data_IF_833257216182
#
_entry.id   IF_833257216182
#
_cell.length_a   1.000
_cell.length_b   1.000
_cell.length_c   1.000
_cell.angle_alpha   90.00
_cell.angle_beta   90.00
_cell.angle_gamma   90.00
#
_symmetry.space_group_name_H-M   'P 1'
#
loop_
_entity.id
_entity.type
_entity.pdbx_description
1 polymer ?
#
# COMPACT_ATOMS: atom_id res chain seq x y z
N UNK A 1 12.27 -4.86 9.68
CA UNK A 1 11.37 -3.56 9.42
C UNK A 1 10.04 -4.28 8.54
N UNK A 2 9.59 -3.43 8.35
CA UNK A 2 8.15 -3.76 7.34
C UNK A 2 8.39 -3.25 6.17
N UNK A 3 9.05 -2.96 5.77
CA UNK A 3 9.47 -2.29 4.40
C UNK A 3 10.19 -3.87 4.05
N UNK A 4 11.82 -4.24 4.48
CA UNK A 4 11.72 -5.27 4.15
C UNK A 4 11.46 -6.66 4.31
N UNK A 5 10.27 -6.50 5.10
CA UNK A 5 9.31 -8.03 4.52
C UNK A 5 8.38 -7.85 4.19
N UNK A 6 8.34 -6.74 3.72
CA UNK A 6 7.26 -6.51 2.35
C UNK A 6 5.78 -6.24 3.31
N UNK A 7 5.57 -5.99 4.53
CA UNK A 7 4.50 -6.12 5.34
C UNK A 7 3.83 -4.66 5.68
N UNK A 8 2.96 -3.92 5.00
CA UNK A 8 1.80 -3.50 5.19
C UNK A 8 0.66 -3.57 7.02
N UNK A 9 0.96 -2.31 7.49
CA UNK A 9 -0.14 -2.29 9.05
C UNK A 9 -0.88 -1.28 8.71
N UNK A 10 -2.28 -1.56 8.75
CA UNK A 10 -3.44 -1.36 9.41
C UNK A 10 -3.40 -1.11 10.66
N UNK A 11 -3.31 0.54 11.56
CA UNK A 11 -3.41 0.18 12.98
C UNK A 11 -4.27 1.30 12.92
N UNK A 12 -5.68 0.66 13.77
CA UNK A 12 -6.98 1.04 14.34
C UNK A 12 -6.26 2.20 15.74
N UNK A 13 -6.13 3.07 15.84
CA UNK A 13 -6.56 4.09 16.50
C UNK A 13 -7.03 4.76 17.55
N UNK A 14 -8.51 3.95 17.32
CA UNK A 14 -9.88 4.72 17.73
C UNK A 14 -9.23 4.51 19.89
N UNK A 15 -8.34 3.13 19.82
CA UNK A 15 -8.70 2.99 21.46
C UNK A 15 -7.00 2.64 21.21
N UNK A 16 -5.84 3.57 21.97
CA UNK A 16 -4.54 3.77 21.93
C UNK A 16 -4.26 2.72 23.25
N UNK A 17 -5.41 1.94 24.02
CA UNK A 17 -4.74 0.97 25.25
C UNK A 17 -4.98 -0.08 24.99
N UNK A 18 -5.93 -0.32 24.05
CA UNK A 18 -6.04 -1.44 23.12
C UNK A 18 -6.34 -1.55 21.42
N UNK A 19 -4.75 -1.68 20.90
CA UNK A 19 -4.42 -1.26 19.55
C UNK A 19 -4.94 -2.20 19.03
N UNK A 20 -6.00 -2.20 17.79
CA UNK A 20 -5.93 -3.16 16.60
C UNK A 20 -5.05 -3.37 15.64
N UNK A 21 -4.54 -4.28 15.46
CA UNK A 21 -3.52 -3.97 13.95
C UNK A 21 -3.61 -5.29 12.91
N UNK A 22 -4.09 -4.75 11.51
CA UNK A 22 -4.05 -5.94 10.81
C UNK A 22 -2.53 -5.76 9.92
N UNK A 23 -1.90 -7.04 9.53
CA UNK A 23 -1.09 -7.26 9.15
C UNK A 23 -1.27 -8.09 8.02
N UNK A 24 -1.10 -7.05 6.76
CA UNK A 24 -1.02 -7.80 5.26
C UNK A 24 0.29 -7.79 4.65
N UNK A 25 0.40 -9.51 4.30
CA UNK A 25 1.82 -9.32 3.22
C UNK A 25 1.29 -8.60 1.99
N UNK A 26 2.97 -8.22 1.30
CA UNK A 26 3.09 -7.76 -0.01
C UNK A 26 4.18 -8.01 -0.66
N UNK A 27 4.66 -7.31 -1.53
CA UNK A 27 5.85 -7.47 -2.15
C UNK A 27 6.77 -6.63 -1.09
N UNK A 28 7.77 -7.35 -0.94
CA UNK A 28 9.88 -6.94 -0.20
C UNK A 28 9.62 -5.63 -0.59
N UNK A 29 10.41 -4.49 -0.15
CA UNK A 29 10.97 -3.11 -0.03
C UNK A 29 10.03 -2.17 -0.87
N UNK A 30 8.52 -2.40 -0.01
CA UNK A 30 7.89 -1.02 0.05
C UNK A 30 8.65 0.50 0.28
N UNK A 31 8.04 1.56 -0.40
CA UNK A 31 8.63 2.45 -0.31
C UNK A 31 7.91 3.61 -0.27
N UNK A 32 7.11 4.24 -1.15
CA UNK A 32 6.24 5.43 -1.14
C UNK A 32 4.64 4.87 -2.22
N UNK A 33 3.96 5.54 -1.94
CA UNK A 33 2.02 5.04 -2.29
C UNK A 33 1.57 6.29 -1.20
N UNK A 34 0.21 6.12 -2.50
CA UNK A 34 -1.06 6.95 -2.21
C UNK A 34 -2.32 6.40 -2.09
N UNK A 35 -3.62 7.14 -1.87
CA UNK A 35 -4.98 7.21 -1.80
C UNK A 35 -5.02 7.07 -3.49
N UNK A 36 -5.88 6.41 -3.86
CA UNK A 36 -6.77 6.80 -5.26
C UNK A 36 -7.95 7.63 -4.87
N UNK A 37 -8.91 8.37 -5.68
CA UNK A 37 -9.70 9.34 -5.54
C UNK A 37 -10.90 9.05 -4.73
N UNK A 38 -11.19 8.00 -4.37
CA UNK A 38 -12.10 7.50 -3.57
C UNK A 38 -11.81 7.25 -1.83
N UNK A 39 -10.14 7.45 -1.53
CA UNK A 39 -10.25 6.98 -0.38
C UNK A 39 -10.38 5.25 0.10
N UNK A 40 -10.33 4.83 -0.63
CA UNK A 40 -11.00 3.40 -0.41
C UNK A 40 -9.56 2.24 -0.84
N UNK A 41 -8.73 2.65 -1.90
CA UNK A 41 -7.54 1.82 -1.86
C UNK A 41 -6.13 2.33 -1.92
N UNK A 42 -5.27 2.19 -0.92
CA UNK A 42 -3.92 2.41 -1.08
C UNK A 42 -3.17 1.95 -2.18
N UNK A 43 -2.31 2.61 -2.27
CA UNK A 43 -1.55 1.73 -3.45
C UNK A 43 -0.01 2.57 -3.70
N UNK A 44 0.77 1.30 -3.35
CA UNK A 44 2.64 1.40 -3.05
C UNK A 44 3.34 0.47 -3.71
N UNK A 45 4.28 1.28 -3.75
CA UNK A 45 5.49 0.70 -4.94
C UNK A 45 6.09 0.14 -3.87
N UNK A 46 6.29 -1.61 -4.12
CA UNK A 46 7.28 -2.51 -3.74
C UNK A 46 8.57 -2.30 -4.52
N UNK A 47 9.02 -1.35 -4.76
CA UNK A 47 10.28 -0.73 -5.59
C UNK A 47 11.54 -1.59 -6.24
N UNK A 48 12.35 -2.20 -5.31
CA UNK A 48 13.52 -2.93 -6.03
C UNK A 48 12.71 -4.69 -5.92
N UNK A 49 11.05 -4.61 -6.10
CA UNK A 49 10.53 -5.91 -6.41
C UNK A 49 9.59 -5.49 -7.91
N UNK A 50 10.04 -4.53 -8.56
CA UNK A 50 9.13 -4.02 -9.72
C UNK A 50 7.50 -3.95 -9.64
N UNK A 51 6.90 -3.96 -8.60
CA UNK A 51 5.67 -4.01 -8.30
C UNK A 51 4.49 -2.90 -7.59
N UNK A 52 3.41 -2.86 -7.90
CA UNK A 52 2.40 -1.83 -7.17
C UNK A 52 1.56 -3.06 -6.03
N UNK A 53 1.49 -2.59 -4.85
CA UNK A 53 0.78 -3.35 -4.38
C UNK A 53 -0.50 -2.54 -4.13
N UNK A 54 -1.81 -3.44 -4.09
CA UNK A 54 -3.29 -2.72 -3.93
C UNK A 54 -3.59 -3.22 -2.80
N UNK A 55 -4.25 -1.94 -1.71
CA UNK A 55 -5.06 -2.74 -0.30
C UNK A 55 -5.88 -1.69 -0.35
N UNK A 56 -7.53 -2.65 -0.16
CA UNK A 56 -8.60 -2.70 0.26
C UNK A 56 -8.95 -2.05 1.34
N UNK A 57 -8.83 -0.69 1.73
CA UNK A 57 -8.51 -0.29 3.70
C UNK A 57 -10.05 -0.72 4.47
N UNK A 58 -10.85 -1.00 3.52
CA UNK A 58 -12.51 -1.08 3.92
C UNK A 58 -12.08 -2.86 4.22
N UNK A 59 -11.69 -3.57 3.10
CA UNK A 59 -11.61 -4.73 3.26
C UNK A 59 -10.60 -5.46 4.02
N UNK A 60 -10.32 -4.13 4.04
CA UNK A 60 -8.71 -4.73 5.22
C UNK A 60 -7.50 -5.45 4.72
N UNK A 61 -8.00 -5.82 3.46
CA UNK A 61 -6.83 -7.04 2.30
C UNK A 61 -6.22 -6.51 1.01
N UNK A 62 -5.41 -7.36 0.76
CA UNK A 62 -4.55 -6.98 -0.45
C UNK A 62 -5.70 -7.16 -1.51
N UNK A 63 -5.51 -6.21 -2.31
CA UNK A 63 -6.52 -7.16 -3.33
C UNK A 63 -5.68 -6.81 -5.18
N UNK A 64 -4.44 -6.42 -5.17
CA UNK A 64 -3.64 -6.73 -6.09
C UNK A 64 -2.30 -6.68 -6.18
N UNK A 65 -0.96 -7.34 -6.63
CA UNK A 65 0.18 -7.11 -6.89
C UNK A 65 -0.01 -7.18 -8.33
N UNK A 66 0.55 -5.52 -9.03
CA UNK A 66 0.74 -5.59 -10.23
C UNK A 66 2.34 -4.88 -10.93
N UNK A 67 2.68 -6.13 -11.49
CA UNK A 67 4.29 -5.69 -12.54
C UNK A 67 4.01 -4.14 -13.30
N UNK A 68 5.43 -3.76 -12.85
CA UNK A 68 5.28 -2.75 -13.62
C UNK A 68 6.57 -2.18 -13.86
N UNK A 69 7.21 -1.37 -14.88
CA UNK A 69 8.59 -0.95 -14.94
C UNK A 69 9.70 -0.89 -13.59
N UNK A 70 10.31 -1.29 -14.22
CA UNK A 70 12.18 -0.86 -13.42
C UNK A 70 11.81 0.31 -12.21
N UNK A 71 11.87 -0.03 -10.48
CA UNK A 71 12.12 0.74 -9.93
C UNK A 71 11.10 2.03 -9.40
N UNK A 72 9.53 1.35 -9.78
CA UNK A 72 8.59 2.83 -9.74
C UNK A 72 8.87 3.14 -7.91
N UNK A 73 8.85 4.87 -8.12
CA UNK A 73 8.28 6.09 -7.33
C UNK A 73 7.70 6.79 -7.88
N UNK A 74 6.32 6.37 -7.32
CA UNK A 74 5.43 7.28 -7.29
C UNK A 74 5.25 8.68 -6.69
N UNK A 75 5.89 8.60 -5.49
CA UNK A 75 5.43 9.44 -4.23
C UNK A 75 4.02 9.34 -3.74
N UNK A 76 3.35 10.43 -3.97
CA UNK A 76 1.94 9.88 -3.53
C UNK A 76 1.07 9.22 -4.77
N UNK A 77 1.65 9.23 -6.23
CA UNK A 77 0.79 8.89 -7.37
C UNK A 77 0.11 10.25 -7.89
N UNK A 78 -0.64 10.12 -8.99
CA UNK A 78 -1.27 11.19 -9.25
C UNK A 78 -2.31 10.36 -9.82
N UNK A 79 -3.93 10.78 -9.13
CA UNK A 79 -4.96 10.44 -9.91
C UNK A 79 -5.78 11.58 -10.60
N UNK A 80 -6.01 11.42 -12.14
CA UNK A 80 -6.46 11.97 -13.25
C UNK A 80 -8.23 11.35 -13.74
N UNK A 81 -8.86 12.37 -14.05
CA UNK A 81 -9.57 11.67 -14.82
C UNK A 81 -9.91 12.90 -15.85
N UNK A 82 -9.22 12.60 -16.85
CA UNK A 82 -9.05 13.04 -18.48
C UNK A 82 -10.12 12.90 -19.45
N UNK A 83 -9.98 13.76 -20.57
CA UNK A 83 -8.83 15.08 -20.95
C UNK A 83 -8.91 16.04 -19.60
#
# INVERSE_FOLDING_TARGET
NAKETGQILLVNYEDIANLRTTTIGAARFLHDGGWDVTKRYFMTAANQSDKIAVVDSKEQKLTALIDVDKIPHPGRGANLKDP
#
